data_IF_271578105402
#
_entry.id   IF_271578105402
#
_cell.length_a   1.000
_cell.length_b   1.000
_cell.length_c   1.000
_cell.angle_alpha   90.00
_cell.angle_beta   90.00
_cell.angle_gamma   90.00
#
_symmetry.space_group_name_H-M   'P 1'
#
loop_
_entity.id
_entity.type
_entity.pdbx_description
1 polymer ?
#
# COMPACT_ATOMS: atom_id res chain seq x y z
N UNK A 1 63.09 -22.50 28.52
CA UNK A 1 62.86 -23.31 30.12
C UNK A 1 62.30 -21.46 30.80
N UNK A 2 60.72 -21.95 31.38
CA UNK A 2 60.52 -20.62 32.22
C UNK A 2 61.04 -20.74 33.64
N UNK A 3 60.80 -19.81 34.34
CA UNK A 3 61.64 -19.38 35.81
C UNK A 3 60.84 -20.90 36.70
N UNK A 4 61.74 -20.86 37.63
CA UNK A 4 61.46 -22.23 38.52
C UNK A 4 60.42 -22.22 39.39
N UNK A 5 59.77 -20.92 40.12
CA UNK A 5 58.66 -20.90 40.25
C UNK A 5 57.47 -20.74 39.49
N UNK A 6 57.56 -20.41 38.27
CA UNK A 6 56.19 -20.68 37.45
C UNK A 6 56.40 -22.12 37.16
N UNK A 7 57.09 -22.98 37.02
CA UNK A 7 57.60 -24.66 36.92
C UNK A 7 56.73 -25.03 37.73
N UNK A 8 57.50 -24.75 38.84
CA UNK A 8 56.30 -25.21 40.50
C UNK A 8 54.98 -25.05 40.15
N UNK A 9 54.55 -24.19 39.84
CA UNK A 9 52.96 -23.56 39.68
C UNK A 9 51.88 -24.39 38.90
N UNK A 10 52.51 -24.51 37.54
CA UNK A 10 52.23 -25.77 36.55
C UNK A 10 52.06 -26.92 36.90
N UNK A 11 53.40 -27.22 37.58
CA UNK A 11 52.82 -28.98 38.24
C UNK A 11 51.95 -28.94 39.71
N UNK A 12 52.22 -27.73 40.29
CA UNK A 12 50.99 -27.87 41.06
C UNK A 12 49.38 -27.97 40.62
N UNK A 13 49.03 -26.91 39.41
CA UNK A 13 48.45 -26.54 39.31
C UNK A 13 48.05 -27.94 38.34
N UNK A 14 48.44 -28.98 37.60
CA UNK A 14 48.21 -29.96 37.14
C UNK A 14 48.38 -31.25 37.91
N UNK A 15 48.40 -31.49 39.24
CA UNK A 15 48.87 -32.19 40.21
C UNK A 15 47.58 -33.32 39.97
N UNK A 16 46.14 -32.75 39.93
CA UNK A 16 44.63 -33.57 39.93
C UNK A 16 44.13 -33.88 38.11
N UNK A 17 45.27 -33.15 37.63
CA UNK A 17 45.09 -33.65 35.97
C UNK A 17 44.11 -33.30 35.16
N UNK A 18 43.35 -31.99 36.30
CA UNK A 18 42.19 -30.91 35.52
C UNK A 18 42.81 -29.40 35.54
N UNK A 19 43.15 -28.54 34.39
CA UNK A 19 43.38 -27.11 35.32
C UNK A 19 42.06 -26.46 35.32
N UNK A 20 41.59 -26.00 36.27
CA UNK A 20 40.52 -25.14 36.73
C UNK A 20 40.65 -24.14 35.43
N UNK A 21 39.70 -23.02 35.61
CA UNK A 21 39.45 -21.46 34.85
C UNK A 21 40.00 -20.85 35.83
N UNK A 22 39.93 -20.46 37.23
CA UNK A 22 40.88 -20.29 38.17
C UNK A 22 42.22 -20.09 38.34
N UNK A 23 42.70 -21.67 37.91
CA UNK A 23 44.28 -21.96 38.27
C UNK A 23 44.83 -21.39 36.85
N UNK A 24 44.10 -21.50 35.77
CA UNK A 24 43.97 -21.15 34.13
C UNK A 24 44.82 -19.56 34.19
N UNK A 25 43.88 -18.22 35.15
CA UNK A 25 43.95 -17.32 35.37
C UNK A 25 45.11 -16.81 36.72
N UNK A 26 45.30 -17.66 37.53
CA UNK A 26 46.55 -17.25 37.90
C UNK A 26 47.11 -17.16 37.30
N UNK A 27 48.09 -18.63 36.67
CA UNK A 27 49.00 -18.77 36.02
C UNK A 27 49.41 -18.34 34.41
N UNK A 28 48.22 -17.44 34.04
CA UNK A 28 48.60 -16.33 33.28
C UNK A 28 49.05 -14.87 33.56
N UNK A 29 48.31 -14.70 34.87
CA UNK A 29 48.76 -13.35 35.09
C UNK A 29 49.99 -13.79 35.74
N UNK A 30 50.42 -14.65 36.22
CA UNK A 30 52.10 -15.22 36.52
C UNK A 30 53.20 -14.27 35.84
N UNK A 31 52.63 -15.52 34.41
CA UNK A 31 53.53 -15.65 32.95
C UNK A 31 53.45 -14.12 32.93
N UNK A 32 52.48 -13.53 32.85
CA UNK A 32 52.48 -11.90 32.26
C UNK A 32 53.40 -10.93 33.73
N UNK A 33 53.52 -11.01 34.64
CA UNK A 33 54.70 -10.65 35.52
C UNK A 33 55.86 -10.96 35.53
N UNK A 34 55.95 -11.91 34.72
CA UNK A 34 57.57 -12.58 34.41
C UNK A 34 57.72 -11.96 33.16
N UNK A 35 56.76 -11.39 32.46
CA UNK A 35 56.87 -11.16 30.91
C UNK A 35 57.26 -12.02 29.96
N UNK A 36 56.42 -13.39 30.04
CA UNK A 36 56.51 -13.97 29.05
C UNK A 36 55.05 -13.84 28.31
N UNK A 37 55.46 -14.57 27.24
CA UNK A 37 54.69 -13.83 25.68
C UNK A 37 53.12 -15.28 26.94
N UNK A 38 51.94 -14.42 26.36
CA UNK A 38 50.76 -15.53 26.77
C UNK A 38 50.55 -16.84 26.08
N UNK A 39 50.38 -15.96 24.47
CA UNK A 39 50.57 -17.29 23.51
C UNK A 39 51.25 -17.82 23.35
N UNK A 40 52.68 -18.17 23.51
CA UNK A 40 53.65 -19.03 23.83
C UNK A 40 53.22 -19.82 25.34
N UNK A 41 52.69 -19.49 26.21
CA UNK A 41 52.56 -19.85 27.83
C UNK A 41 51.25 -20.35 27.55
N UNK A 42 50.16 -19.90 26.49
CA UNK A 42 49.08 -21.06 26.43
C UNK A 42 49.37 -22.43 25.51
N UNK A 43 49.83 -22.40 24.89
CA UNK A 43 50.37 -23.32 23.56
C UNK A 43 51.58 -24.45 24.63
N UNK A 44 52.25 -23.99 25.26
CA UNK A 44 53.13 -24.90 26.76
C UNK A 44 52.40 -25.59 27.26
N UNK A 45 51.27 -24.90 28.14
CA UNK A 45 50.65 -25.32 28.79
C UNK A 45 49.70 -26.53 28.71
N UNK A 46 48.62 -25.94 27.39
CA UNK A 46 48.34 -27.26 26.58
C UNK A 46 48.80 -28.63 26.21
N UNK A 47 50.21 -28.19 25.92
CA UNK A 47 51.06 -29.46 25.66
C UNK A 47 51.28 -29.79 26.91
N UNK A 48 51.38 -29.47 27.66
CA UNK A 48 51.75 -30.25 29.37
C UNK A 48 50.50 -30.50 29.71
N UNK A 49 49.50 -30.58 29.90
CA UNK A 49 48.17 -30.84 30.07
C UNK A 49 47.82 -32.06 29.70
N UNK A 50 48.18 -32.24 28.07
CA UNK A 50 48.32 -33.46 27.46
C UNK A 50 48.80 -34.60 27.74
N UNK A 51 50.80 -33.97 27.69
CA UNK A 51 51.51 -35.08 28.47
C UNK A 51 51.32 -35.67 29.83
N UNK A 52 51.15 -34.91 30.61
CA UNK A 52 50.38 -35.47 31.69
C UNK A 52 48.99 -36.59 31.72
N UNK A 53 47.96 -36.10 30.74
CA UNK A 53 46.64 -36.89 30.52
C UNK A 53 47.36 -38.71 29.96
N UNK A 54 48.57 -38.41 28.77
CA UNK A 54 49.10 -39.61 28.56
C UNK A 54 49.79 -40.39 29.43
N UNK A 55 50.84 -39.94 30.48
CA UNK A 55 51.66 -40.36 31.34
C UNK A 55 51.05 -41.02 32.39
N UNK A 56 49.64 -41.43 32.56
CA UNK A 56 49.14 -41.96 33.51
C UNK A 56 48.98 -43.42 33.25
N UNK A 57 49.69 -44.64 33.89
CA UNK A 57 49.67 -46.10 33.87
C UNK A 57 48.34 -46.37 33.77
N UNK A 58 47.49 -46.56 32.76
CA UNK A 58 46.00 -46.90 33.49
C UNK A 58 46.49 -48.50 32.46
N UNK A 59 46.27 -49.47 33.81
CA UNK A 59 45.59 -50.81 34.02
C UNK A 59 44.29 -51.22 33.06
N UNK A 60 44.24 -52.51 32.69
CA UNK A 60 43.99 -53.05 31.73
C UNK A 60 42.13 -52.83 31.86
N UNK A 61 41.60 -51.92 31.42
CA UNK A 61 39.99 -51.84 31.48
C UNK A 61 39.60 -51.89 29.94
N UNK A 62 38.76 -53.01 28.98
CA UNK A 62 37.92 -52.71 27.83
C UNK A 62 37.32 -51.30 27.37
N UNK A 63 37.20 -51.51 25.92
CA UNK A 63 37.62 -50.45 25.35
C UNK A 63 35.81 -49.27 25.83
N UNK A 64 36.60 -48.30 26.38
CA UNK A 64 35.40 -47.41 26.95
C UNK A 64 34.72 -46.62 25.59
N UNK A 65 33.32 -46.78 25.06
CA UNK A 65 32.55 -46.63 24.44
C UNK A 65 32.25 -44.83 24.62
N UNK A 66 32.92 -44.31 23.58
CA UNK A 66 32.19 -42.53 23.27
C UNK A 66 30.73 -42.69 23.49
N UNK A 67 30.63 -42.59 24.74
CA UNK A 67 28.87 -42.18 25.26
C UNK A 67 29.15 -40.71 25.65
N UNK A 68 29.08 -39.60 24.59
CA UNK A 68 28.67 -38.14 25.17
C UNK A 68 27.35 -38.17 25.19
N UNK A 69 26.79 -38.23 26.44
CA UNK A 69 25.87 -37.77 26.79
C UNK A 69 25.11 -38.74 27.94
N UNK A 70 24.12 -38.08 28.86
CA UNK A 70 23.14 -39.15 30.13
C UNK A 70 22.93 -39.90 28.68
N UNK A 71 22.84 -41.14 29.43
CA UNK A 71 22.07 -42.21 28.47
C UNK A 71 20.50 -42.22 29.32
N UNK A 72 19.73 -41.50 28.75
CA UNK A 72 18.38 -41.37 29.86
C UNK A 72 17.60 -42.62 29.22
N UNK A 73 16.91 -43.77 29.92
CA UNK A 73 16.23 -45.01 30.41
C UNK A 73 14.88 -44.75 30.31
N UNK A 74 13.69 -45.69 29.68
CA UNK A 74 12.25 -45.59 30.19
C UNK A 74 11.77 -45.85 31.85
N UNK A 75 11.18 -44.93 32.11
CA UNK A 75 10.93 -45.35 33.44
C UNK A 75 9.61 -46.15 33.76
N UNK A 76 9.36 -46.70 32.74
CA UNK A 76 8.30 -47.47 32.67
C UNK A 76 9.19 -48.96 32.18
N UNK A 77 10.33 -49.23 31.49
CA UNK A 77 10.42 -50.72 31.03
C UNK A 77 12.15 -50.64 30.90
N UNK A 78 12.74 -49.54 31.56
CA UNK A 78 14.34 -49.30 31.67
C UNK A 78 15.15 -49.67 30.22
N UNK A 79 13.99 -49.76 28.84
CA UNK A 79 14.67 -49.44 27.78
C UNK A 79 15.59 -48.21 27.25
N UNK A 80 16.69 -48.38 26.36
CA UNK A 80 17.36 -46.99 26.17
C UNK A 80 15.87 -46.09 25.44
N UNK A 81 15.86 -44.84 25.98
CA UNK A 81 14.77 -43.61 25.21
C UNK A 81 15.74 -43.36 24.05
N UNK A 82 14.91 -43.25 22.91
CA UNK A 82 15.29 -42.63 21.82
C UNK A 82 15.25 -41.28 22.13
N UNK A 83 16.46 -40.26 21.85
CA UNK A 83 16.19 -38.88 21.76
C UNK A 83 15.18 -38.19 21.38
N UNK A 84 14.44 -37.25 22.32
CA UNK A 84 13.41 -36.49 21.39
C UNK A 84 12.49 -37.49 20.98
N UNK A 85 11.78 -38.18 21.17
CA UNK A 85 10.61 -39.27 21.05
C UNK A 85 10.16 -39.00 22.25
N UNK A 86 8.90 -39.08 21.73
CA UNK A 86 7.59 -38.77 23.17
C UNK A 86 6.85 -40.48 23.55
N UNK A 87 7.59 -41.22 23.04
CA UNK A 87 6.90 -42.60 23.53
C UNK A 87 8.20 -43.88 23.41
N UNK A 88 8.13 -44.19 24.47
CA UNK A 88 9.10 -45.90 23.96
C UNK A 88 8.69 -46.31 22.71
N UNK A 89 9.42 -47.28 22.03
CA UNK A 89 9.68 -47.61 21.41
C UNK A 89 9.19 -48.99 21.45
N UNK A 90 9.88 -49.24 22.87
CA UNK A 90 9.68 -50.73 23.36
C UNK A 90 8.51 -51.02 24.16
N UNK A 91 7.87 -50.27 24.65
CA UNK A 91 6.90 -50.31 25.80
C UNK A 91 5.54 -49.43 25.40
N UNK A 92 5.74 -48.94 24.57
CA UNK A 92 4.59 -47.61 24.21
C UNK A 92 4.11 -46.11 25.61
N UNK A 93 5.09 -46.62 26.32
CA UNK A 93 4.72 -45.64 27.40
C UNK A 93 4.83 -43.99 27.03
N UNK A 94 4.43 -43.32 27.60
CA UNK A 94 4.17 -41.97 27.30
C UNK A 94 5.36 -40.44 27.87
N UNK A 95 6.07 -40.19 27.70
CA UNK A 95 6.87 -39.26 28.63
C UNK A 95 6.53 -38.29 28.89
N UNK A 96 6.46 -37.87 30.27
CA UNK A 96 5.50 -36.90 30.86
C UNK A 96 6.50 -35.99 30.81
N UNK A 97 7.28 -34.54 30.46
CA UNK A 97 7.93 -33.65 30.70
C UNK A 97 7.22 -32.57 31.64
N UNK A 98 7.21 -32.77 32.63
CA UNK A 98 6.59 -31.19 33.38
C UNK A 98 7.63 -30.20 33.37
N UNK A 99 8.99 -30.19 33.30
CA UNK A 99 9.89 -29.25 33.37
C UNK A 99 9.53 -28.54 31.87
N UNK A 100 9.71 -29.19 31.10
CA UNK A 100 9.23 -28.81 29.61
C UNK A 100 7.93 -27.88 28.99
N UNK A 101 6.75 -28.15 30.15
CA UNK A 101 5.39 -27.26 30.00
C UNK A 101 5.57 -26.23 31.02
N UNK A 102 6.92 -26.62 31.76
CA UNK A 102 6.82 -24.44 32.32
C UNK A 102 7.76 -23.70 31.34
N UNK A 103 8.62 -24.54 30.39
CA UNK A 103 9.04 -23.34 29.31
C UNK A 103 8.17 -22.60 28.26
N UNK A 104 7.22 -22.78 28.17
CA UNK A 104 6.12 -22.24 27.29
C UNK A 104 5.52 -20.92 28.47
N UNK A 105 5.29 -21.62 29.65
CA UNK A 105 4.72 -20.31 30.62
C UNK A 105 6.06 -19.36 30.88
N UNK A 106 7.45 -19.63 30.72
CA UNK A 106 8.48 -18.58 30.85
C UNK A 106 8.69 -18.05 29.81
N UNK A 107 8.14 -18.86 28.24
CA UNK A 107 8.42 -17.91 27.11
C UNK A 107 7.42 -16.93 27.03
N UNK A 108 6.25 -16.89 27.51
CA UNK A 108 4.97 -15.72 27.59
C UNK A 108 5.32 -14.61 28.70
N UNK A 109 5.99 -15.13 29.60
CA UNK A 109 6.19 -13.94 30.95
C UNK A 109 7.15 -13.48 30.16
N UNK A 110 8.41 -13.92 29.37
CA UNK A 110 9.61 -12.97 29.00
C UNK A 110 8.80 -12.25 28.48
N UNK A 111 8.15 -12.60 27.12
CA UNK A 111 7.42 -11.47 26.24
C UNK A 111 6.37 -10.54 26.83
N UNK A 112 5.55 -10.95 28.15
CA UNK A 112 5.15 -9.96 28.69
C UNK A 112 5.88 -9.12 29.30
N UNK A 113 7.19 -9.24 30.24
CA UNK A 113 8.36 -8.98 30.97
C UNK A 113 8.40 -7.62 29.71
N UNK A 114 8.88 -7.99 28.24
CA UNK A 114 9.49 -7.18 27.40
C UNK A 114 8.49 -6.00 27.01
N UNK A 115 7.39 -6.93 27.16
CA UNK A 115 5.87 -5.55 26.74
C UNK A 115 6.04 -4.21 27.68
N UNK A 116 6.16 -5.05 29.29
CA UNK A 116 5.97 -4.32 30.36
C UNK A 116 7.05 -3.32 30.09
N UNK A 117 7.99 -3.51 29.05
CA UNK A 117 8.95 -2.09 29.20
C UNK A 117 9.22 -0.67 28.03
N UNK A 118 7.34 -1.47 27.46
CA UNK A 118 7.67 -0.56 26.58
C UNK A 118 6.70 0.82 27.25
N UNK A 119 7.87 2.30 26.62
CA UNK A 119 7.84 3.25 26.91
C UNK A 119 6.54 3.85 26.13
N UNK A 120 5.32 4.83 26.79
CA UNK A 120 4.35 5.21 26.55
C UNK A 120 4.49 5.81 25.93
N UNK A 121 5.58 6.61 25.10
CA UNK A 121 5.79 7.80 23.79
C UNK A 121 6.71 7.22 22.94
N UNK A 122 6.37 6.89 21.84
CA UNK A 122 6.65 6.54 20.26
C UNK A 122 5.86 7.37 19.15
N UNK A 123 5.49 8.66 19.14
CA UNK A 123 5.32 9.17 18.23
C UNK A 123 6.63 9.94 17.96
N UNK A 124 6.52 10.12 16.13
CA UNK A 124 7.72 11.26 15.48
C UNK A 124 8.99 10.22 14.75
N UNK A 125 8.80 9.55 14.16
CA UNK A 125 9.90 9.82 13.40
C UNK A 125 9.36 9.57 12.16
N UNK A 126 8.75 10.79 12.01
CA UNK A 126 8.66 11.34 10.28
C UNK A 126 9.95 11.78 9.52
N UNK A 127 10.42 10.96 9.53
CA UNK A 127 11.39 11.63 8.05
C UNK A 127 10.99 12.10 6.98
N UNK A 128 10.69 13.78 7.19
CA UNK A 128 10.22 14.73 6.42
C UNK A 128 11.92 14.55 4.97
N UNK A 129 11.32 13.34 3.52
CA UNK A 129 12.26 13.79 2.36
C UNK A 129 11.41 15.07 1.54
N UNK A 130 12.47 16.04 1.68
CA UNK A 130 12.14 17.23 0.80
C UNK A 130 11.98 16.75 -0.21
N UNK A 131 10.37 16.99 -0.73
CA UNK A 131 10.26 16.54 -2.56
C UNK A 131 10.81 17.65 -3.54
N UNK A 132 11.95 16.98 -4.06
CA UNK A 132 12.94 18.13 -5.06
C UNK A 132 11.86 18.83 -6.15
N UNK A 133 12.20 19.57 -6.87
CA UNK A 133 11.23 20.25 -7.98
C UNK A 133 11.05 19.66 -9.02
N UNK A 134 12.31 18.81 -9.16
CA UNK A 134 12.41 17.70 -10.54
C UNK A 134 10.83 16.33 -10.47
N UNK A 135 11.19 16.36 -9.04
CA UNK A 135 9.74 15.43 -8.51
C UNK A 135 8.75 16.14 -9.24
N UNK A 136 8.35 17.21 -8.59
CA UNK A 136 7.29 18.15 -8.95
C UNK A 136 6.96 17.93 -10.34
N UNK A 137 7.53 18.70 -11.29
CA UNK A 137 7.70 18.23 -12.63
C UNK A 137 7.17 17.15 -13.66
N UNK A 138 7.91 16.03 -12.78
CA UNK A 138 7.58 14.37 -13.12
C UNK A 138 6.16 14.25 -12.58
N UNK A 139 5.51 14.86 -11.45
CA UNK A 139 4.78 14.74 -10.99
C UNK A 139 3.26 15.38 -11.99
N UNK A 140 3.45 16.70 -12.74
CA UNK A 140 2.68 17.40 -13.41
C UNK A 140 2.02 16.58 -14.82
N UNK A 141 3.37 15.97 -15.66
CA UNK A 141 3.33 15.51 -16.96
C UNK A 141 2.42 13.84 -16.61
N UNK A 142 2.58 12.49 -15.48
CA UNK A 142 2.63 11.77 -15.24
C UNK A 142 1.78 11.68 -13.64
N UNK A 143 0.64 12.46 -13.29
CA UNK A 143 0.13 12.96 -12.00
C UNK A 143 -0.49 10.85 -12.00
N UNK A 144 -1.10 10.67 -13.03
CA UNK A 144 -2.83 9.43 -13.33
C UNK A 144 -1.64 8.32 -13.16
N UNK A 145 -0.69 8.14 -13.55
CA UNK A 145 0.64 7.00 -13.36
C UNK A 145 1.30 6.54 -12.62
N UNK A 146 1.41 7.55 -12.12
CA UNK A 146 2.63 7.78 -10.48
C UNK A 146 2.04 7.26 -9.52
N UNK A 147 1.10 8.40 -9.30
CA UNK A 147 -0.15 8.08 -8.44
C UNK A 147 -0.53 6.42 -8.31
N UNK A 148 -1.39 5.44 -9.55
CA UNK A 148 -1.57 4.42 -9.25
C UNK A 148 -0.28 3.73 -8.87
N UNK A 149 1.03 3.45 -9.60
CA UNK A 149 2.11 2.96 -9.16
C UNK A 149 3.01 3.69 -8.14
N UNK A 150 2.40 4.60 -7.00
CA UNK A 150 3.12 4.71 -5.90
C UNK A 150 1.88 4.54 -4.94
N UNK A 151 0.53 4.36 -5.39
CA UNK A 151 -0.03 3.69 -4.66
C UNK A 151 -0.15 2.41 -4.42
N UNK A 152 -0.17 1.66 -5.57
CA UNK A 152 0.69 0.58 -5.46
C UNK A 152 2.14 0.12 -4.86
N UNK A 153 2.93 0.87 -4.81
CA UNK A 153 4.44 1.01 -4.33
C UNK A 153 3.91 0.77 -2.55
N UNK A 154 3.43 2.69 -2.59
CA UNK A 154 2.43 2.29 -0.97
C UNK A 154 2.31 1.02 -0.07
N UNK A 155 0.83 0.07 -0.73
CA UNK A 155 0.72 -0.89 -0.41
C UNK A 155 1.67 -2.15 -0.71
N UNK A 156 2.50 -2.10 -1.46
CA UNK A 156 3.37 -3.09 -1.67
C UNK A 156 4.75 -3.40 -1.13
N UNK A 157 5.02 -2.20 -1.01
CA UNK A 157 6.75 -2.19 -0.42
C UNK A 157 6.45 -2.76 1.23
N UNK A 158 6.68 -3.49 1.69
CA UNK A 158 7.29 -4.12 2.88
C UNK A 158 8.49 -3.35 3.47
N UNK A 159 7.76 -2.26 4.29
CA UNK A 159 7.92 -1.34 5.35
C UNK A 159 7.43 -1.93 6.66
N UNK A 160 7.82 -2.59 7.83
CA UNK A 160 7.28 -3.04 8.92
C UNK A 160 6.79 -1.69 9.36
N UNK A 161 5.41 -1.93 9.78
CA UNK A 161 4.16 -1.05 10.20
C UNK A 161 5.03 0.49 10.81
N UNK A 162 4.58 1.18 10.49
CA UNK A 162 5.41 3.08 11.03
C UNK A 162 4.84 2.52 12.48
N UNK A 163 4.58 1.81 13.10
CA UNK A 163 4.14 1.38 14.70
C UNK A 163 5.57 0.65 14.63
N UNK A 164 5.74 0.17 14.61
CA UNK A 164 7.08 -0.64 14.84
C UNK A 164 8.61 -0.37 15.23
N UNK A 165 8.18 -0.98 16.86
CA UNK A 165 8.79 -0.05 17.69
C UNK A 165 10.32 -1.09 18.27
N UNK A 166 11.30 -0.52 18.86
CA UNK A 166 12.40 -1.11 19.63
C UNK A 166 11.86 -2.50 20.09
N UNK A 167 11.07 -2.28 21.00
CA UNK A 167 10.22 -3.20 22.32
C UNK A 167 10.04 -4.44 21.38
N UNK A 168 8.97 -4.25 20.38
CA UNK A 168 8.69 -4.53 18.98
C UNK A 168 9.43 -5.47 18.02
N UNK A 169 10.57 -5.20 18.24
CA UNK A 169 11.74 -6.01 17.58
C UNK A 169 12.54 -6.96 18.26
N UNK A 170 12.80 -6.37 19.71
CA UNK A 170 12.99 -7.33 20.72
C UNK A 170 12.39 -8.64 21.20
N UNK A 171 10.35 -8.13 21.04
CA UNK A 171 9.89 -9.32 21.19
C UNK A 171 10.21 -10.84 19.91
N UNK A 172 10.30 -9.56 18.48
CA UNK A 172 10.31 -10.62 17.15
C UNK A 172 11.78 -11.61 17.22
N UNK A 173 12.47 -10.86 17.74
CA UNK A 173 13.71 -11.88 18.54
C UNK A 173 13.49 -12.85 19.05
N UNK A 174 12.99 -12.56 20.15
CA UNK A 174 12.42 -13.63 21.39
C UNK A 174 12.05 -14.54 20.67
N UNK A 175 10.69 -14.36 20.30
CA UNK A 175 9.39 -15.19 19.38
C UNK A 175 10.68 -16.40 18.42
N UNK A 176 11.64 -15.77 17.65
CA UNK A 176 12.13 -16.00 16.36
C UNK A 176 13.11 -17.04 17.15
N UNK A 177 14.05 -17.16 18.40
CA UNK A 177 15.50 -17.48 19.16
C UNK A 177 15.02 -18.33 19.91
N UNK A 178 13.62 -18.05 20.88
CA UNK A 178 13.15 -19.27 21.52
C UNK A 178 13.19 -20.51 21.18
N UNK A 179 14.05 -21.84 22.32
CA UNK A 179 13.60 -22.91 21.95
C UNK A 179 12.17 -23.22 21.87
N UNK A 180 12.13 -24.73 20.74
CA UNK A 180 10.80 -25.40 21.00
C UNK A 180 10.53 -26.39 21.59
N UNK A 181 10.07 -26.31 22.49
CA UNK A 181 9.99 -27.62 23.29
C UNK A 181 10.01 -29.18 22.79
N UNK A 182 10.36 -30.32 23.00
CA UNK A 182 10.00 -32.02 22.42
C UNK A 182 9.01 -32.65 23.16
N UNK A 183 8.68 -32.40 24.12
CA UNK A 183 6.91 -32.83 24.63
C UNK A 183 5.95 -32.75 23.74
N UNK A 184 4.91 -33.79 22.98
CA UNK A 184 3.87 -33.57 23.28
C UNK A 184 3.04 -32.34 23.45
N UNK A 185 2.19 -32.32 24.80
CA UNK A 185 1.91 -31.97 25.59
C UNK A 185 2.12 -30.02 25.05
N UNK A 186 3.57 -30.15 25.53
CA UNK A 186 4.42 -28.70 25.14
C UNK A 186 4.18 -28.12 24.01
N UNK A 187 4.51 -29.01 23.03
CA UNK A 187 4.15 -28.49 21.36
C UNK A 187 2.38 -28.08 21.73
N UNK A 188 1.69 -29.05 21.99
CA UNK A 188 0.28 -28.26 21.54
C UNK A 188 -0.06 -27.38 21.63
N UNK A 189 0.25 -26.66 23.26
CA UNK A 189 0.13 -25.77 24.10
C UNK A 189 0.51 -24.79 23.18
N UNK A 190 2.18 -24.86 22.97
CA UNK A 190 2.72 -24.09 22.97
C UNK A 190 1.92 -23.22 21.27
N UNK A 191 1.86 -24.52 20.02
CA UNK A 191 1.38 -23.94 18.99
C UNK A 191 -0.29 -23.66 19.37
N UNK A 192 -0.87 -23.60 20.18
CA UNK A 192 -2.17 -23.20 20.25
C UNK A 192 -2.39 -21.91 20.47
N UNK A 193 -1.74 -21.86 21.76
CA UNK A 193 -1.18 -20.23 22.08
C UNK A 193 -0.17 -19.45 20.92
N UNK A 194 0.20 -20.22 19.98
CA UNK A 194 0.75 -18.96 19.20
C UNK A 194 -0.13 -18.94 17.95
N UNK A 195 -1.58 -19.89 17.86
CA UNK A 195 -2.50 -19.37 16.79
C UNK A 195 -3.24 -18.85 17.28
N UNK A 196 -3.29 -18.21 18.72
CA UNK A 196 -4.37 -17.48 19.15
C UNK A 196 -3.66 -16.22 19.29
N UNK A 197 -2.61 -15.81 18.82
CA UNK A 197 -1.93 -14.54 18.40
C UNK A 197 -2.35 -13.88 17.06
N UNK A 198 -3.17 -15.17 16.15
CA UNK A 198 -2.71 -14.73 14.86
C UNK A 198 -4.37 -13.98 14.77
N UNK A 199 -4.55 -13.00 13.89
CA UNK A 199 -5.68 -11.87 13.57
C UNK A 199 -6.19 -12.13 12.54
N UNK A 200 -7.67 -12.19 12.16
CA UNK A 200 -8.03 -12.10 10.94
C UNK A 200 -8.30 -10.72 10.73
N UNK A 201 -8.67 -10.30 9.16
CA UNK A 201 -8.76 -9.26 9.17
C UNK A 201 -10.31 -8.92 8.35
N UNK A 202 -10.55 -7.71 8.30
CA UNK A 202 -12.20 -7.63 7.71
C UNK A 202 -12.00 -6.81 6.14
N UNK A 203 -12.61 -6.45 5.50
CA UNK A 203 -12.65 -5.85 4.12
C UNK A 203 -12.44 -4.29 4.80
N UNK A 204 -12.83 -3.94 5.71
CA UNK A 204 -13.35 -2.40 5.54
C UNK A 204 -12.02 -1.77 6.32
N UNK A 205 -11.12 -2.19 7.53
CA UNK A 205 -10.21 -2.17 7.94
C UNK A 205 -8.77 -2.47 7.09
N UNK A 206 -9.19 -3.08 6.31
CA UNK A 206 -7.52 -3.67 5.22
C UNK A 206 -6.30 -3.06 5.50
N UNK A 207 -6.82 -1.55 4.84
CA UNK A 207 -5.62 -0.83 4.64
C UNK A 207 -5.09 -0.03 5.84
N UNK A 208 -5.86 -0.21 7.13
CA UNK A 208 -5.72 0.33 8.25
C UNK A 208 -3.70 0.25 8.69
N UNK A 209 -3.51 1.15 9.48
CA UNK A 209 -2.39 0.92 10.00
C UNK A 209 -2.62 -0.11 10.91
N UNK A 210 -3.43 -0.66 11.83
CA UNK A 210 -3.53 -1.02 12.36
C UNK A 210 -3.14 -2.60 12.17
N UNK A 211 -4.44 -2.71 11.03
CA UNK A 211 -3.80 -4.15 10.09
C UNK A 211 -2.80 -4.64 9.60
N UNK A 212 -2.00 -3.52 9.01
CA UNK A 212 -0.75 -3.49 9.34
C UNK A 212 0.24 -3.74 9.84
N UNK A 213 -0.08 -3.37 10.99
CA UNK A 213 1.17 -4.20 12.13
C UNK A 213 0.35 -5.89 12.47
N UNK A 214 -1.11 -5.74 12.97
CA UNK A 214 -1.21 -7.07 13.01
C UNK A 214 -0.98 -8.33 12.12
N UNK A 215 -0.71 -7.74 10.93
CA UNK A 215 -0.52 -8.26 9.69
C UNK A 215 1.01 -8.76 9.89
N UNK A 216 1.77 -7.76 10.76
CA UNK A 216 2.98 -8.09 10.31
C UNK A 216 3.67 -9.03 11.88
N UNK A 217 2.53 -8.84 12.61
CA UNK A 217 2.72 -10.20 13.83
C UNK A 217 2.10 -11.64 13.22
N UNK A 218 1.11 -11.30 12.86
CA UNK A 218 0.66 -12.51 12.31
C UNK A 218 2.11 -13.64 11.39
N UNK A 219 2.68 -12.74 10.36
CA UNK A 219 3.86 -13.25 9.63
C UNK A 219 5.10 -13.92 10.73
N UNK A 220 5.32 -13.28 12.23
CA UNK A 220 6.33 -13.61 12.69
C UNK A 220 5.28 -14.62 13.51
N UNK A 221 4.35 -14.91 13.82
CA UNK A 221 3.70 -15.73 14.75
C UNK A 221 3.72 -16.86 13.92
N UNK A 222 3.35 -16.93 12.50
CA UNK A 222 3.49 -18.14 11.56
C UNK A 222 4.94 -18.76 11.23
N UNK A 223 5.31 -18.19 11.36
CA UNK A 223 6.99 -18.64 11.24
C UNK A 223 7.50 -19.23 12.60
N UNK A 224 6.85 -18.27 13.42
CA UNK A 224 7.28 -19.83 15.05
C UNK A 224 6.24 -21.04 14.78
N UNK A 225 5.08 -20.74 14.42
CA UNK A 225 4.21 -21.93 14.44
C UNK A 225 4.92 -23.37 13.42
N UNK A 226 5.47 -22.69 12.13
CA UNK A 226 6.30 -23.30 11.14
C UNK A 226 7.41 -24.29 12.04
N UNK A 227 8.38 -23.77 12.26
CA UNK A 227 9.31 -23.67 13.38
C UNK A 227 8.42 -24.93 14.91
N UNK A 228 7.76 -24.79 15.00
CA UNK A 228 6.89 -25.97 16.19
C UNK A 228 6.57 -26.93 15.10
N UNK A 229 5.66 -26.81 13.91
CA UNK A 229 6.05 -27.87 13.29
C UNK A 229 6.73 -28.62 12.55
N UNK A 230 7.51 -28.12 12.02
CA UNK A 230 8.86 -29.22 11.86
C UNK A 230 9.50 -29.60 13.08
N UNK A 231 9.61 -29.16 14.29
CA UNK A 231 10.01 -30.33 15.38
C UNK A 231 8.65 -31.27 15.83
N UNK A 232 7.57 -31.11 15.66
CA UNK A 232 6.50 -31.79 16.35
C UNK A 232 6.40 -32.62 15.29
N UNK A 233 7.14 -32.76 13.85
CA UNK A 233 7.18 -33.80 12.74
C UNK A 233 8.04 -34.84 13.14
N UNK A 234 9.33 -33.96 14.12
CA UNK A 234 10.85 -34.91 14.48
C UNK A 234 10.27 -35.70 15.77
N UNK A 235 9.30 -34.71 16.37
CA UNK A 235 8.80 -35.71 17.92
C UNK A 235 8.38 -36.48 17.77
N UNK A 236 7.20 -36.66 17.32
CA UNK A 236 5.96 -37.03 17.11
C UNK A 236 5.97 -38.63 15.79
N UNK A 237 7.15 -38.67 15.59
CA UNK A 237 7.15 -39.44 14.48
C UNK A 237 6.67 -40.88 14.34
N UNK A 238 6.06 -41.39 15.95
CA UNK A 238 5.62 -42.50 15.96
C UNK A 238 4.00 -42.52 16.58
N UNK A 239 3.77 -40.89 16.27
CA UNK A 239 2.36 -40.78 16.83
C UNK A 239 1.30 -40.15 15.52
N UNK A 240 0.89 -40.73 14.83
CA UNK A 240 0.20 -39.95 13.68
C UNK A 240 -0.99 -39.05 14.34
N UNK A 241 -1.68 -39.65 15.11
CA UNK A 241 -2.72 -39.11 15.33
C UNK A 241 -2.14 -37.48 16.59
N UNK A 242 -1.43 -37.82 17.14
CA UNK A 242 -1.32 -36.42 17.93
C UNK A 242 -0.88 -34.97 16.41
N UNK A 243 0.57 -36.10 15.23
CA UNK A 243 0.83 -35.13 14.37
C UNK A 243 -0.25 -34.71 13.39
N UNK A 244 -1.95 -35.40 13.03
CA UNK A 244 -2.61 -34.21 12.54
C UNK A 244 -3.67 -33.32 13.32
N UNK A 245 -3.28 -33.67 14.35
CA UNK A 245 -3.79 -32.47 15.27
C UNK A 245 -3.01 -31.21 15.05
N UNK A 246 -1.89 -31.84 15.24
CA UNK A 246 -0.67 -30.24 14.69
C UNK A 246 -0.57 -29.67 13.55
N UNK A 247 -0.88 -30.69 12.59
CA UNK A 247 -0.84 -30.11 11.07
C UNK A 247 -2.51 -29.41 10.69
N UNK A 248 -3.57 -29.95 11.61
CA UNK A 248 -4.77 -28.99 11.47
C UNK A 248 -4.99 -27.81 12.15
N UNK A 249 -4.39 -27.79 13.20
CA UNK A 249 -3.96 -26.29 13.91
C UNK A 249 -3.17 -25.32 12.53
N UNK A 250 -1.57 -25.80 12.79
CA UNK A 250 -1.13 -25.14 11.06
C UNK A 250 -1.48 -25.03 10.11
N UNK A 251 -2.83 -25.54 9.68
CA UNK A 251 -3.16 -25.24 8.51
C UNK A 251 -4.14 -24.35 8.67
N UNK A 252 -4.90 -24.12 10.12
CA UNK A 252 -5.64 -23.63 10.76
C UNK A 252 -5.47 -21.60 10.15
N UNK A 253 -4.31 -21.79 11.20
CA UNK A 253 -2.95 -20.67 11.80
C UNK A 253 -2.94 -20.07 9.86
N UNK A 254 -2.41 -21.19 8.91
CA UNK A 254 -1.87 -20.62 7.73
C UNK A 254 -3.14 -19.96 6.67
N UNK A 255 -4.42 -20.98 7.10
CA UNK A 255 -5.35 -20.06 6.55
C UNK A 255 -5.80 -19.00 6.30
N UNK A 256 -6.02 -18.09 8.06
CA UNK A 256 -6.17 -16.57 8.19
C UNK A 256 -5.24 -15.92 7.96
N UNK A 257 -3.67 -16.09 7.32
CA UNK A 257 -2.97 -15.48 7.08
C UNK A 257 -2.86 -15.11 5.26
N UNK A 258 -3.36 -16.48 4.81
CA UNK A 258 -3.75 -16.13 3.58
C UNK A 258 -4.94 -15.13 3.00
N UNK A 259 -6.27 -16.03 3.78
CA UNK A 259 -7.51 -15.22 3.62
C UNK A 259 -7.27 -13.72 3.96
N UNK A 260 -5.76 -12.89 4.93
CA UNK A 260 -6.08 -11.44 4.75
C UNK A 260 -4.84 -11.37 3.52
N UNK A 261 -4.26 -12.11 3.42
CA UNK A 261 -3.53 -11.78 2.17
C UNK A 261 -4.32 -11.86 0.51
N UNK A 262 -5.25 -12.54 0.59
CA UNK A 262 -6.19 -13.04 -0.13
C UNK A 262 -7.18 -11.70 -0.62
N UNK A 263 -8.09 -11.01 0.67
CA UNK A 263 -8.41 -10.04 0.73
C UNK A 263 -8.00 -8.52 0.19
N UNK A 264 -6.82 -8.65 0.51
CA UNK A 264 -5.67 -7.33 0.26
C UNK A 264 -5.52 -7.41 -1.62
N UNK A 265 -5.62 -8.58 -2.21
CA UNK A 265 -5.79 -8.72 -3.74
C UNK A 265 -7.29 -8.79 -4.24
N UNK A 266 -8.20 -8.86 -3.97
CA UNK A 266 -9.39 -8.66 -4.08
C UNK A 266 -10.03 -7.21 -4.23
N UNK A 267 -9.53 -6.35 -3.25
CA UNK A 267 -9.70 -4.86 -2.83
C UNK A 267 -9.06 -4.16 -3.58
N UNK A 268 -7.88 -4.55 -4.05
CA UNK A 268 -6.73 -3.81 -5.22
C UNK A 268 -7.66 -4.33 -6.72
N UNK A 269 -7.96 -5.59 -6.89
CA UNK A 269 -8.51 -5.99 -8.24
C UNK A 269 -9.78 -5.07 -8.34
N UNK A 270 -10.23 -4.75 -7.38
CA UNK A 270 -11.98 -3.76 -7.72
C UNK A 270 -11.30 -2.39 -8.16
N UNK A 271 -10.82 -2.40 -7.24
CA UNK A 271 -10.25 -1.08 -7.67
C UNK A 271 -9.73 -0.43 -8.70
N UNK A 272 -8.61 -1.67 -9.11
CA UNK A 272 -8.43 -1.73 -10.47
C UNK A 272 -9.39 -1.38 -11.74
N UNK A 273 -10.61 -2.22 -11.41
CA UNK A 273 -11.27 -2.57 -12.64
C UNK A 273 -12.33 -1.24 -12.68
N UNK A 274 -12.32 -0.53 -11.30
CA UNK A 274 -13.39 0.64 -11.35
C UNK A 274 -12.62 1.92 -12.35
N UNK A 275 -10.75 1.82 -11.74
CA UNK A 275 -10.59 2.93 -12.52
C UNK A 275 -10.63 2.36 -14.21
N UNK A 276 -10.49 1.15 -14.82
CA UNK A 276 -10.50 0.83 -16.28
C UNK A 276 -12.18 1.36 -16.29
N UNK A 277 -12.68 1.20 -15.92
CA UNK A 277 -13.83 1.46 -16.46
C UNK A 277 -14.38 3.24 -16.26
N UNK A 278 -14.18 3.60 -15.63
CA UNK A 278 -13.76 4.76 -15.67
C UNK A 278 -12.84 5.56 -16.64
N UNK A 279 -11.94 5.46 -17.25
CA UNK A 279 -10.84 5.61 -17.96
C UNK A 279 -11.83 5.45 -19.66
N UNK A 280 -12.34 4.62 -19.43
CA UNK A 280 -13.03 3.39 -20.73
C UNK A 280 -14.42 4.40 -21.07
N UNK A 281 -15.01 4.93 -19.92
CA UNK A 281 -15.96 6.03 -20.07
C UNK A 281 -15.61 7.51 -20.27
N UNK A 282 -14.22 8.43 -19.71
CA UNK A 282 -13.83 9.43 -20.36
C UNK A 282 -13.57 9.09 -21.65
N UNK A 283 -13.16 7.88 -22.56
CA UNK A 283 -12.85 7.76 -23.93
C UNK A 283 -14.23 8.03 -24.90
N UNK A 284 -14.90 7.49 -24.64
CA UNK A 284 -16.07 7.07 -24.89
C UNK A 284 -17.11 8.42 -24.86
N UNK A 285 -17.00 9.13 -23.59
CA UNK A 285 -17.91 10.44 -23.66
C UNK A 285 -17.09 11.95 -24.72
N UNK A 286 -15.57 11.54 -24.71
CA UNK A 286 -14.90 12.16 -25.90
C UNK A 286 -15.38 11.99 -26.88
N UNK A 287 -15.42 10.47 -27.45
CA UNK A 287 -15.61 10.70 -28.87
C UNK A 287 -17.26 10.66 -29.50
N UNK A 288 -17.87 10.67 -28.07
CA UNK A 288 -18.92 11.01 -28.38
C UNK A 288 -19.61 12.68 -28.95
N UNK A 289 -18.87 13.19 -27.89
CA UNK A 289 -18.44 14.78 -27.86
C UNK A 289 -18.34 15.58 -28.81
N UNK A 290 -17.21 15.13 -29.50
CA UNK A 290 -16.67 15.54 -31.19
C UNK A 290 -17.05 14.99 -32.10
N UNK A 291 -18.11 13.86 -32.27
CA UNK A 291 -19.07 13.38 -33.30
C UNK A 291 -20.27 14.57 -33.48
N UNK A 292 -20.90 14.81 -32.18
CA UNK A 292 -21.80 15.68 -31.94
C UNK A 292 -21.79 17.35 -32.38
N UNK A 293 -20.47 17.58 -32.08
CA UNK A 293 -20.18 19.01 -32.61
C UNK A 293 -19.32 18.92 -34.13
N UNK A 294 -18.94 17.77 -34.30
CA UNK A 294 -19.03 18.04 -36.32
C UNK A 294 -20.13 17.88 -36.66
N UNK A 295 -21.23 17.16 -36.14
CA UNK A 295 -22.62 17.17 -36.93
C UNK A 295 -23.16 18.58 -36.87
N UNK A 296 -23.05 18.67 -35.30
CA UNK A 296 -23.62 20.43 -35.72
C UNK A 296 -23.01 21.70 -36.36
N UNK A 297 -21.07 21.95 -36.61
CA UNK A 297 -21.07 21.85 -37.12
C UNK A 297 -21.35 21.83 -38.89
N UNK A 298 -21.30 21.07 -39.40
CA UNK A 298 -21.56 21.12 -40.45
C UNK A 298 -23.46 21.32 -40.87
N UNK A 299 -24.19 21.44 -39.82
CA UNK A 299 -25.84 21.56 -40.22
C UNK A 299 -25.80 23.26 -39.84
N UNK A 300 -25.06 24.19 -39.00
CA UNK A 300 -24.72 25.64 -39.09
C UNK A 300 -24.07 26.23 -40.63
N UNK A 301 -22.63 25.31 -40.90
CA UNK A 301 -22.87 25.75 -42.19
C UNK A 301 -23.40 25.99 -43.60
N UNK A 302 -24.40 24.63 -43.35
CA UNK A 302 -25.43 24.44 -44.40
C UNK A 302 -26.18 25.33 -44.18
N UNK A 303 -27.07 25.66 -43.00
CA UNK A 303 -28.08 26.70 -43.09
C UNK A 303 -27.50 28.31 -43.30
N UNK A 304 -26.20 28.65 -42.65
CA UNK A 304 -25.47 29.63 -42.96
C UNK A 304 -25.45 30.38 -44.76
N UNK A 305 -25.49 29.30 -45.61
CA UNK A 305 -25.35 29.03 -46.91
C UNK A 305 -26.55 29.13 -47.42
N UNK A 306 -27.63 28.31 -46.90
CA UNK A 306 -29.33 28.83 -47.48
C UNK A 306 -28.90 30.08 -46.91
N UNK A 307 -28.91 31.07 -45.48
CA UNK A 307 -29.35 32.05 -45.43
C UNK A 307 -28.65 33.16 -46.29
N UNK A 308 -27.61 32.92 -46.34
CA UNK A 308 -27.07 33.83 -47.88
C UNK A 308 -27.52 34.07 -49.19
N UNK A 309 -28.25 32.83 -49.34
CA UNK A 309 -28.81 32.55 -50.62
C UNK A 309 -29.98 32.89 -50.68
N UNK A 310 -30.50 33.26 -49.46
CA UNK A 310 -31.93 34.07 -49.02
C UNK A 310 -33.17 32.62 -48.88
N UNK A 311 -33.01 31.25 -48.88
CA UNK A 311 -33.77 30.46 -48.82
C UNK A 311 -33.95 30.13 -47.70
N UNK A 312 -34.85 30.90 -47.14
CA UNK A 312 -34.72 30.75 -45.45
C UNK A 312 -35.55 29.55 -44.73
N UNK A 313 -36.83 29.29 -45.73
CA UNK A 313 -37.69 27.88 -45.16
C UNK A 313 -36.88 27.10 -45.28
N UNK A 314 -35.54 26.48 -45.83
CA UNK A 314 -35.12 25.66 -46.13
C UNK A 314 -33.93 25.55 -45.32
N UNK A 315 -33.43 26.61 -44.83
CA UNK A 315 -32.31 26.58 -43.45
C UNK A 315 -33.75 26.59 -42.21
N UNK A 316 -34.72 26.56 -42.22
CA UNK A 316 -35.77 26.50 -41.16
C UNK A 316 -35.88 24.78 -40.98
N UNK A 317 -35.79 24.19 -41.82
CA UNK A 317 -36.17 22.78 -42.38
C UNK A 317 -35.05 22.21 -41.39
N UNK A 318 -33.56 22.65 -41.51
CA UNK A 318 -32.32 21.70 -41.10
C UNK A 318 -32.65 22.06 -39.72
N UNK A 319 -33.82 22.81 -38.69
CA UNK A 319 -33.67 22.73 -37.50
C UNK A 319 -34.21 21.81 -36.79
N UNK A 320 -35.16 20.68 -37.47
CA UNK A 320 -35.82 19.41 -36.82
C UNK A 320 -34.89 18.82 -36.14
N UNK A 321 -33.71 18.68 -36.55
CA UNK A 321 -32.56 17.50 -36.26
C UNK A 321 -30.98 18.10 -35.38
N UNK A 322 -31.66 19.27 -34.49
CA UNK A 322 -30.84 20.15 -33.88
C UNK A 322 -31.57 20.34 -32.27
N UNK A 323 -29.98 20.29 -31.22
CA UNK A 323 -30.25 21.05 -29.95
C UNK A 323 -30.98 22.28 -30.06
N UNK A 324 -31.57 22.44 -28.53
CA UNK A 324 -32.27 23.91 -28.37
C UNK A 324 -31.58 24.97 -28.68
N UNK A 325 -30.20 25.05 -28.48
CA UNK A 325 -29.05 25.66 -28.81
C UNK A 325 -28.33 26.72 -30.10
N UNK A 326 -28.20 25.30 -30.82
CA UNK A 326 -28.00 25.68 -32.28
C UNK A 326 -29.42 25.62 -32.61
N UNK A 327 -30.16 25.78 -32.29
CA UNK A 327 -31.87 26.02 -32.85
C UNK A 327 -32.16 27.78 -32.52
N UNK A 328 -31.80 28.43 -31.26
CA UNK A 328 -31.57 29.65 -31.52
C UNK A 328 -30.60 30.35 -32.21
N UNK A 329 -29.31 29.78 -32.38
CA UNK A 329 -28.62 30.33 -32.97
C UNK A 329 -28.85 30.36 -34.31
N UNK A 330 -29.46 29.46 -35.26
CA UNK A 330 -29.83 29.61 -36.54
C UNK A 330 -30.97 30.61 -36.55
N UNK A 331 -31.94 30.48 -36.17
CA UNK A 331 -33.67 31.48 -36.19
C UNK A 331 -33.03 32.61 -36.01
N UNK A 332 -31.78 32.98 -35.21
CA UNK A 332 -30.84 34.42 -34.82
C UNK A 332 -30.29 34.82 -36.13
N UNK A 333 -30.36 34.03 -36.27
CA UNK A 333 -29.37 33.93 -37.89
C UNK A 333 -30.28 34.35 -39.01
N UNK A 334 -31.20 33.76 -39.03
CA UNK A 334 -32.39 33.91 -40.05
C UNK A 334 -32.81 34.99 -40.10
N UNK A 335 -33.44 35.58 -38.75
CA UNK A 335 -33.80 36.95 -38.34
C UNK A 335 -33.24 38.15 -38.36
N UNK A 336 -31.81 37.63 -38.18
CA UNK A 336 -30.66 38.97 -38.77
C UNK A 336 -30.58 39.64 -39.91
N UNK A 337 -30.60 37.96 -40.92
CA UNK A 337 -30.83 38.03 -42.29
C UNK A 337 -32.32 38.72 -43.63
N UNK A 338 -33.22 38.53 -42.19
CA UNK A 338 -34.55 39.11 -43.25
C UNK A 338 -34.79 40.48 -42.72
N UNK A 339 -33.90 41.20 -41.40
CA UNK A 339 -34.38 42.30 -41.01
C UNK A 339 -33.39 43.20 -41.74
N UNK A 340 -32.25 42.57 -42.02
CA UNK A 340 -30.91 43.56 -42.64
C UNK A 340 -31.28 44.06 -44.15
N UNK A 341 -32.02 43.23 -44.74
CA UNK A 341 -32.42 43.01 -46.01
C UNK A 341 -33.95 44.30 -45.91
N UNK A 342 -34.41 44.00 -44.82
CA UNK A 342 -35.97 45.19 -44.90
C UNK A 342 -35.13 46.79 -44.91
N UNK A 343 -33.49 46.55 -43.84
CA UNK A 343 -33.28 47.80 -43.59
C UNK A 343 -32.25 48.73 -44.96
N UNK A 344 -32.17 47.51 -45.71
CA UNK A 344 -31.32 47.92 -47.19
C UNK A 344 -32.48 48.42 -47.88
N UNK A 345 -33.61 48.09 -47.80
CA UNK A 345 -34.25 48.53 -48.69
C UNK A 345 -34.83 49.91 -48.44
N UNK A 346 -34.66 50.76 -46.81
CA UNK A 346 -34.97 51.89 -46.85
C UNK A 346 -33.64 52.57 -46.96
N UNK A 347 -32.50 52.51 -47.10
CA UNK A 347 -31.59 53.18 -47.88
C UNK A 347 -32.36 54.09 -48.97
N UNK A 348 -33.17 54.02 -50.20
CA UNK A 348 -33.09 54.59 -51.01
C UNK A 348 -34.31 56.26 -50.31
N UNK A 349 -34.63 55.41 -49.37
CA UNK A 349 -35.49 56.80 -48.83
C UNK A 349 -34.41 57.78 -47.93
N UNK A 350 -33.62 57.83 -47.49
CA UNK A 350 -32.65 57.94 -47.44
C UNK A 350 -32.34 58.93 -48.03
N UNK A 351 -31.91 58.59 -49.25
CA UNK A 351 -31.32 59.23 -50.34
C UNK A 351 -32.14 60.36 -51.08
N UNK A 352 -33.92 59.92 -50.96
CA UNK A 352 -34.58 60.79 -51.55
C UNK A 352 -34.84 61.82 -50.51
N UNK A 353 -34.04 61.89 -49.25
CA UNK A 353 -34.05 62.87 -47.77
C UNK A 353 -35.82 62.79 -47.35
N UNK A 354 -36.50 61.33 -47.71
CA UNK A 354 -37.85 61.37 -46.81
C UNK A 354 -37.85 61.15 -45.58
N UNK A 355 -37.25 62.01 -44.79
CA UNK A 355 -36.58 61.60 -43.30
C UNK A 355 -38.20 61.04 -42.69
N UNK A 356 -39.10 61.96 -42.43
CA UNK A 356 -40.44 61.09 -41.82
C UNK A 356 -40.96 59.89 -41.96
N UNK A 357 -40.60 59.59 -43.43
CA UNK A 357 -40.94 58.30 -43.62
C UNK A 357 -40.17 57.15 -43.39
N UNK A 358 -38.53 57.12 -43.02
CA UNK A 358 -37.92 56.49 -42.70
C UNK A 358 -38.15 56.75 -41.33
N UNK A 359 -38.24 57.35 -40.44
CA UNK A 359 -38.07 57.44 -39.62
C UNK A 359 -38.99 56.04 -38.79
N UNK A 360 -40.65 56.41 -39.29
CA UNK A 360 -41.83 55.66 -39.48
C UNK A 360 -41.45 54.10 -39.38
N UNK A 361 -40.80 53.81 -40.41
CA UNK A 361 -40.39 52.60 -40.83
C UNK A 361 -39.21 52.11 -39.64
N UNK A 362 -38.54 52.78 -39.36
CA UNK A 362 -37.44 52.43 -38.81
C UNK A 362 -38.18 52.31 -37.51
N UNK A 363 -38.67 52.85 -36.90
CA UNK A 363 -39.43 52.34 -35.74
C UNK A 363 -40.45 50.94 -35.63
N UNK A 364 -40.71 50.92 -36.38
CA UNK A 364 -41.48 49.78 -36.79
C UNK A 364 -40.47 48.33 -37.01
N UNK A 365 -39.61 48.52 -37.36
CA UNK A 365 -38.74 47.37 -37.20
C UNK A 365 -38.57 46.27 -35.91
N UNK A 366 -38.71 46.10 -35.56
CA UNK A 366 -38.26 45.35 -33.86
C UNK A 366 -38.09 43.91 -34.13
N UNK A 367 -37.03 43.79 -33.27
CA UNK A 367 -36.43 42.41 -32.98
C UNK A 367 -37.50 41.58 -31.82
N UNK A 368 -37.79 40.64 -32.67
CA UNK A 368 -39.04 39.34 -32.02
C UNK A 368 -37.96 38.77 -31.38
N UNK A 369 -37.98 38.43 -29.80
CA UNK A 369 -37.32 37.45 -29.28
C UNK A 369 -37.64 36.29 -29.10
N UNK A 370 -36.31 35.53 -29.42
CA UNK A 370 -36.31 33.53 -29.95
C UNK A 370 -36.51 32.91 -28.66
N UNK A 371 -35.63 33.37 -27.59
CA UNK A 371 -35.24 32.36 -26.51
C UNK A 371 -37.00 32.74 -25.29
N UNK A 372 -36.89 31.50 -25.04
CA UNK A 372 -37.78 31.26 -23.65
C UNK A 372 -37.09 32.33 -23.07
N UNK A 373 -38.10 32.86 -21.73
CA UNK A 373 -38.30 33.18 -20.76
C UNK A 373 -37.12 32.45 -19.43
N UNK A 374 -36.16 33.05 -19.21
CA UNK A 374 -35.36 32.70 -18.45
C UNK A 374 -34.31 31.41 -18.45
N UNK A 375 -33.61 31.70 -20.09
CA UNK A 375 -32.61 30.97 -20.06
C UNK A 375 -31.74 31.46 -20.57
N UNK A 376 -31.20 32.17 -19.89
CA UNK A 376 -29.61 33.26 -19.64
C UNK A 376 -28.93 32.48 -20.61
N UNK A 377 -28.27 30.84 -21.03
CA UNK A 377 -27.47 30.69 -21.60
C UNK A 377 -27.69 30.86 -23.63
N UNK A 378 -29.07 30.40 -23.28
CA UNK A 378 -29.77 30.79 -24.75
C UNK A 378 -29.85 32.04 -24.82
N UNK A 379 -30.43 33.23 -24.33
CA UNK A 379 -30.22 34.54 -24.43
C UNK A 379 -28.92 35.00 -24.94
N UNK A 380 -27.52 34.35 -24.17
CA UNK A 380 -26.38 35.15 -24.24
C UNK A 380 -26.40 34.97 -26.11
N UNK A 381 -26.68 33.74 -26.64
CA UNK A 381 -26.71 33.71 -28.14
C UNK A 381 -27.08 34.35 -28.93
N UNK A 382 -28.58 34.58 -28.62
CA UNK A 382 -29.33 35.49 -29.51
C UNK A 382 -28.93 36.90 -29.37
N UNK A 383 -28.42 37.04 -28.42
CA UNK A 383 -27.65 38.82 -28.05
C UNK A 383 -26.65 38.88 -28.92
N UNK A 384 -25.66 38.05 -29.77
CA UNK A 384 -24.97 38.66 -30.86
C UNK A 384 -25.78 39.35 -32.10
N UNK A 385 -26.34 38.07 -32.05
CA UNK A 385 -27.43 38.31 -33.43
C UNK A 385 -28.60 39.66 -33.55
N UNK A 386 -28.87 40.18 -32.21
CA UNK A 386 -29.25 41.18 -31.48
C UNK A 386 -28.92 42.37 -31.93
N UNK A 387 -27.88 42.39 -31.15
CA UNK A 387 -26.41 43.76 -31.30
C UNK A 387 -26.06 44.23 -32.39
N UNK A 388 -26.04 43.12 -33.48
CA UNK A 388 -25.65 43.36 -34.93
C UNK A 388 -26.90 43.62 -35.84
N UNK A 389 -28.20 44.03 -35.39
CA UNK A 389 -29.38 44.54 -35.86
C UNK A 389 -29.43 46.10 -35.51
N UNK A 390 -29.39 46.02 -34.30
CA UNK A 390 -28.98 47.35 -33.56
C UNK A 390 -28.20 48.23 -34.32
N UNK A 391 -26.81 47.88 -34.46
CA UNK A 391 -26.04 48.57 -35.24
C UNK A 391 -25.98 49.30 -36.28
N UNK A 392 -26.50 48.00 -37.14
CA UNK A 392 -26.97 48.18 -38.78
C UNK A 392 -27.87 49.28 -38.54
N UNK A 393 -28.80 49.10 -37.90
CA UNK A 393 -30.49 50.23 -37.33
C UNK A 393 -29.79 51.93 -37.23
N UNK A 394 -29.39 51.42 -36.26
CA UNK A 394 -28.36 53.02 -35.77
C UNK A 394 -27.39 53.67 -36.70
N UNK A 395 -27.04 53.20 -37.72
CA UNK A 395 -26.02 53.09 -38.32
C UNK A 395 -26.98 54.22 -39.85
N UNK A 396 -27.85 53.74 -39.93
CA UNK A 396 -28.84 54.15 -41.00
C UNK A 396 -29.30 55.18 -40.38
N UNK A 397 -30.19 55.06 -39.13
CA UNK A 397 -30.47 56.49 -38.29
C UNK A 397 -29.64 57.72 -38.00
N UNK A 398 -28.68 57.20 -37.93
CA UNK A 398 -27.44 58.93 -37.23
C UNK A 398 -27.15 59.19 -38.69
N UNK A 399 -27.52 58.76 -40.30
CA UNK A 399 -27.36 59.87 -41.29
C UNK A 399 -28.59 60.51 -41.66
N UNK A 400 -29.62 60.44 -40.57
CA UNK A 400 -30.61 61.66 -40.60
C UNK A 400 -30.47 62.61 -39.64
N UNK A 401 -30.53 63.88 -39.77
CA UNK A 401 -30.79 65.21 -39.36
C UNK A 401 -31.01 64.93 -37.75
N UNK A 402 -30.45 65.27 -36.73
CA UNK A 402 -30.70 64.99 -35.23
C UNK A 402 -32.15 65.14 -34.93
N UNK A 403 -32.67 66.30 -35.20
CA UNK A 403 -34.28 65.98 -34.80
C UNK A 403 -35.04 65.31 -35.71
N UNK A 404 -34.63 63.98 -36.23
CA UNK A 404 -35.65 63.60 -37.36
C UNK A 404 -35.04 62.23 -37.13
N UNK A 405 -34.29 61.93 -36.37
CA UNK A 405 -33.98 60.43 -35.71
C UNK A 405 -34.89 59.59 -35.17
N UNK A 406 -35.01 58.57 -35.48
CA UNK A 406 -36.05 57.34 -34.73
C UNK A 406 -35.08 56.88 -33.44
N UNK A 407 -36.45 56.72 -32.41
CA UNK A 407 -36.01 55.60 -31.72
C UNK A 407 -36.15 54.53 -30.91
N UNK A 408 -34.59 54.25 -31.00
CA UNK A 408 -33.75 53.06 -31.55
C UNK A 408 -34.06 52.17 -29.96
N UNK A 409 -34.34 51.13 -29.80
CA UNK A 409 -34.05 50.33 -28.51
C UNK A 409 -32.51 49.86 -28.48
N UNK A 410 -32.40 49.44 -26.86
CA UNK A 410 -30.62 49.64 -26.34
C UNK A 410 -30.31 48.16 -27.04
N UNK A 411 -28.83 48.09 -27.43
CA UNK A 411 -28.72 46.82 -27.80
C UNK A 411 -28.72 45.64 -26.02
N UNK A 412 -29.42 46.27 -25.07
CA UNK A 412 -29.20 45.90 -24.11
C UNK A 412 -30.65 44.94 -23.17
N UNK A 413 -31.42 45.55 -24.84
CA UNK A 413 -33.21 45.40 -24.15
C UNK A 413 -33.59 43.80 -24.59
N UNK A 414 -32.49 43.11 -24.96
CA UNK A 414 -32.82 41.85 -25.49
C UNK A 414 -33.71 40.58 -23.74
#
# INVERSE_FOLDING_TARGET
MYSEQIEKLIELALADGELTEKEKQVLFKRAETEGIDLDEFEMVLEARIYGKIKSKPNAAVAPKSDKLGDVKKCPSCGAIAESFTIKCSDCGTEFRNIEASNSVIKFFDKLDEVEATRATNVYELSQKKSIGIGTILLWLCFWHVIIFIKLIQFLIYKSKSAKWSTTDSRKEELIMNYPVPVSKEAILEFLTLSSSKLHSSTYFNLFSEDTKYRNAWNKIWLKKIEQINSKAIIAMKGDSASLKEVENLVKNAKGIAKDNTKKIFQVLAILTLIILTFIIWTIISTKIDDNRNNIYTSIVTSAEKLIEDKKYDEAENLLKEVDSKHKVEIKSKIQLSKMSEKLDNLEPLLNRKEYSKLKMELEKLMWTKITPKSDWDLESIEKESFKNFIRKKEALNNQMPEDKRAKIESEYSL
#
